data_IF_504620965535
#
_entry.id   IF_504620965535
#
_cell.length_a   1.000
_cell.length_b   1.000
_cell.length_c   1.000
_cell.angle_alpha   90.00
_cell.angle_beta   90.00
_cell.angle_gamma   90.00
#
_symmetry.space_group_name_H-M   'P 1'
#
loop_
_entity.id
_entity.type
_entity.pdbx_description
1 polymer ?
#
# COMPACT_ATOMS: atom_id res chain seq x y z
N UNK A 1 -23.30 -7.36 20.40
CA UNK A 1 -23.08 -5.72 20.29
C UNK A 1 -22.69 -6.06 18.58
N UNK A 2 -22.81 -6.41 17.78
CA UNK A 2 -22.58 -6.61 16.63
C UNK A 2 -23.21 -5.28 15.33
N UNK A 3 -22.41 -4.53 15.38
CA UNK A 3 -22.93 -3.38 14.22
C UNK A 3 -21.92 -3.69 13.51
N UNK A 4 -21.55 -4.74 12.39
CA UNK A 4 -21.36 -4.71 11.15
C UNK A 4 -22.20 -3.46 10.00
N UNK A 5 -21.80 -2.51 9.74
CA UNK A 5 -22.50 -2.33 8.46
C UNK A 5 -21.31 -2.17 7.45
N UNK A 6 -21.41 -2.87 6.43
CA UNK A 6 -21.02 -3.09 5.12
C UNK A 6 -20.99 -1.84 4.41
N UNK A 7 -19.96 -0.76 4.37
CA UNK A 7 -19.74 -0.23 2.96
C UNK A 7 -18.89 0.69 2.48
N UNK A 8 -18.27 0.53 1.80
CA UNK A 8 -16.80 1.45 1.05
C UNK A 8 -15.52 1.10 1.10
N UNK A 9 -14.74 0.06 0.31
CA UNK A 9 -13.57 0.04 -0.04
C UNK A 9 -12.97 1.16 -0.86
N UNK A 10 -11.83 1.55 0.10
CA UNK A 10 -11.29 2.12 -0.61
C UNK A 10 -9.53 1.59 -1.54
N UNK A 11 -9.66 1.05 -2.19
CA UNK A 11 -8.69 1.00 -3.14
C UNK A 11 -7.44 0.65 -2.86
N UNK A 12 -7.15 -0.61 -3.45
CA UNK A 12 -6.38 -0.90 -4.19
C UNK A 12 -7.03 -1.74 -5.21
N UNK A 13 -6.87 -1.41 -6.61
CA UNK A 13 -7.24 -2.12 -7.59
C UNK A 13 -5.95 -2.84 -8.30
N UNK A 14 -5.50 -4.43 -7.78
CA UNK A 14 -4.73 -5.00 -9.04
C UNK A 14 -5.51 -5.85 -9.24
N UNK A 15 -5.31 -5.93 -10.94
CA UNK A 15 -6.28 -6.86 -11.56
C UNK A 15 -6.04 -8.18 -11.00
N UNK A 16 -7.03 -9.03 -10.38
CA UNK A 16 -6.67 -10.36 -9.87
C UNK A 16 -7.01 -10.30 -8.65
N UNK A 17 -6.99 -9.92 -8.03
CA UNK A 17 -7.01 -9.85 -6.50
C UNK A 17 -8.25 -9.55 -5.54
N UNK A 18 -9.37 -10.82 -5.34
CA UNK A 18 -10.34 -10.75 -4.55
C UNK A 18 -10.13 -9.72 -3.07
N UNK A 19 -11.53 -9.23 -2.98
CA UNK A 19 -11.52 -8.24 -1.31
C UNK A 19 -10.61 -8.73 -0.38
N UNK A 20 -9.57 -8.44 -0.12
CA UNK A 20 -8.50 -9.24 0.78
C UNK A 20 -9.55 -8.56 2.39
N UNK A 21 -9.23 -9.42 3.22
CA UNK A 21 -9.94 -9.03 4.88
C UNK A 21 -8.67 -8.24 5.00
N UNK A 22 -9.15 -6.81 5.74
CA UNK A 22 -8.22 -6.13 6.50
C UNK A 22 -9.00 -5.61 7.81
N UNK A 23 -8.48 -5.49 8.81
CA UNK A 23 -8.75 -4.65 9.88
C UNK A 23 -8.20 -3.38 10.08
N UNK A 24 -9.17 -2.32 10.24
CA UNK A 24 -8.06 -1.01 10.43
C UNK A 24 -8.85 -0.31 11.13
N UNK A 25 -8.42 0.76 11.87
CA UNK A 25 -9.43 1.59 13.19
C UNK A 25 -10.08 2.32 12.89
N UNK A 26 -9.76 2.91 11.42
CA UNK A 26 -10.72 4.32 10.89
C UNK A 26 -10.62 4.10 9.28
N UNK A 27 -11.45 3.74 8.80
CA UNK A 27 -11.54 3.95 7.20
C UNK A 27 -11.55 5.03 6.50
N UNK A 28 -12.31 5.84 7.43
CA UNK A 28 -12.95 7.60 6.82
C UNK A 28 -12.15 8.89 6.79
N UNK A 29 -10.84 8.41 7.46
CA UNK A 29 -9.92 9.42 6.91
C UNK A 29 -8.64 9.46 5.88
N UNK A 30 -9.39 8.81 5.00
CA UNK A 30 -8.67 8.67 3.11
C UNK A 30 -8.14 9.83 2.64
N UNK A 31 -8.68 11.52 2.71
CA UNK A 31 -7.67 12.05 2.23
C UNK A 31 -6.84 12.72 2.88
N UNK A 32 -6.11 12.84 4.64
CA UNK A 32 -5.49 12.91 4.97
C UNK A 32 -4.49 11.67 4.88
N UNK A 33 -4.76 10.65 4.88
CA UNK A 33 -3.82 9.64 4.48
C UNK A 33 -3.24 9.75 3.22
N UNK A 34 -3.90 9.87 2.40
CA UNK A 34 -3.28 10.57 0.70
C UNK A 34 -2.37 11.56 0.97
N UNK A 35 -2.96 12.38 1.78
CA UNK A 35 -1.68 13.79 1.66
C UNK A 35 -0.37 12.98 2.53
N UNK A 36 -0.26 12.24 3.65
CA UNK A 36 0.99 11.71 4.57
C UNK A 36 1.64 10.79 3.30
N UNK A 37 0.89 9.84 2.66
CA UNK A 37 1.59 9.32 1.77
C UNK A 37 2.19 10.15 0.47
N UNK A 38 1.35 11.20 0.18
CA UNK A 38 2.11 11.83 -0.69
C UNK A 38 3.44 12.70 0.08
N UNK A 39 3.54 13.40 0.78
CA UNK A 39 4.56 13.68 1.50
C UNK A 39 6.05 12.71 2.16
N UNK A 40 5.42 11.57 2.21
CA UNK A 40 6.08 10.46 2.78
C UNK A 40 7.36 9.94 1.58
N UNK A 41 6.75 9.73 0.60
CA UNK A 41 7.02 9.63 -0.82
C UNK A 41 8.39 10.58 -1.29
N UNK A 42 8.15 12.05 -1.15
CA UNK A 42 9.57 12.58 -0.69
C UNK A 42 11.09 12.23 -0.06
N UNK A 43 10.46 11.30 0.61
CA UNK A 43 11.66 11.11 1.29
C UNK A 43 11.83 9.96 1.18
N UNK A 44 11.51 9.07 0.33
CA UNK A 44 11.99 7.44 0.14
C UNK A 44 12.59 7.62 -1.24
N UNK A 45 13.60 8.38 -1.64
CA UNK A 45 13.98 8.49 -2.93
C UNK A 45 14.53 7.13 -3.48
N UNK A 46 15.15 6.49 -2.14
CA UNK A 46 16.28 5.08 -3.31
C UNK A 46 15.50 4.01 -3.44
N UNK A 47 14.30 3.92 -2.77
CA UNK A 47 12.94 3.30 -3.76
C UNK A 47 12.41 3.75 -4.99
N UNK A 48 12.50 4.53 -5.01
CA UNK A 48 12.15 5.66 -6.30
C UNK A 48 13.63 5.58 -7.86
N UNK A 49 14.61 5.10 -7.19
CA UNK A 49 15.30 4.93 -8.25
C UNK A 49 15.57 3.53 -8.24
N UNK A 50 15.29 2.78 -7.15
CA UNK A 50 15.71 1.15 -7.67
C UNK A 50 14.28 0.90 -9.05
N UNK A 51 13.12 1.23 -8.45
CA UNK A 51 12.19 1.41 -9.62
C UNK A 51 12.51 1.65 -11.19
N UNK A 52 13.02 2.60 -11.26
CA UNK A 52 14.28 3.14 -12.80
C UNK A 52 14.30 1.94 -13.23
N UNK A 53 15.54 1.34 -12.22
CA UNK A 53 16.17 -0.09 -12.74
C UNK A 53 15.48 -1.12 -13.09
N UNK A 54 14.98 -1.56 -11.82
CA UNK A 54 14.14 -3.04 -12.19
C UNK A 54 12.55 -2.92 -12.33
N UNK A 55 12.09 -1.82 -12.73
CA UNK A 55 10.40 -1.53 -12.80
C UNK A 55 10.33 -2.24 -13.77
N UNK A 56 10.82 -2.42 -15.27
CA UNK A 56 10.43 -3.18 -16.15
C UNK A 56 10.99 -4.68 -16.48
N UNK A 57 11.75 -4.99 -15.08
CA UNK A 57 11.66 -6.53 -14.60
C UNK A 57 10.83 -7.25 -13.73
N UNK A 58 10.22 -6.49 -12.98
CA UNK A 58 9.38 -6.81 -12.32
C UNK A 58 9.97 -8.07 -11.38
N UNK A 59 11.07 -8.10 -10.36
CA UNK A 59 11.34 -8.90 -9.94
C UNK A 59 10.76 -9.56 -8.53
N UNK A 60 9.70 -8.80 -8.53
CA UNK A 60 8.63 -8.78 -6.93
C UNK A 60 7.26 -9.71 -7.92
N UNK A 61 7.40 -9.99 -9.12
CA UNK A 61 6.34 -10.99 -9.52
C UNK A 61 5.60 -11.84 -9.14
N UNK A 62 4.24 -12.09 -8.35
CA UNK A 62 4.52 -13.62 -8.25
C UNK A 62 5.16 -14.22 -6.69
N UNK A 63 6.00 -13.29 -5.81
CA UNK A 63 6.32 -13.70 -4.46
C UNK A 63 5.22 -13.31 -3.60
N UNK A 64 5.33 -13.93 -2.97
CA UNK A 64 4.40 -13.99 -1.44
C UNK A 64 5.19 -12.98 -0.24
N UNK A 65 5.05 -11.39 -0.16
CA UNK A 65 5.65 -11.21 0.83
C UNK A 65 4.64 -11.13 2.48
N UNK A 66 4.95 -10.98 3.39
CA UNK A 66 4.86 -10.86 4.74
C UNK A 66 6.19 -9.81 5.32
N UNK A 67 5.09 -9.04 5.78
CA UNK A 67 5.58 -7.57 6.38
C UNK A 67 5.10 -7.47 8.08
N UNK A 68 5.71 -7.73 9.36
CA UNK A 68 5.92 -7.56 10.39
C UNK A 68 6.68 -5.96 10.26
N UNK A 69 6.05 -5.13 10.39
CA UNK A 69 6.81 -3.34 10.39
C UNK A 69 6.08 -2.52 11.10
N UNK A 70 6.20 -1.61 11.81
CA UNK A 70 5.56 -0.68 12.41
C UNK A 70 4.69 -0.02 11.20
N UNK A 71 3.47 -0.03 11.37
CA UNK A 71 2.75 0.97 10.56
C UNK A 71 3.09 2.61 10.31
N UNK A 72 2.75 3.12 9.59
CA UNK A 72 3.57 4.47 9.02
C UNK A 72 3.19 4.93 7.67
N UNK A 73 3.15 5.87 7.25
CA UNK A 73 2.98 6.23 6.19
C UNK A 73 3.99 6.02 5.44
N UNK A 74 5.33 5.88 5.72
CA UNK A 74 6.60 5.73 4.81
C UNK A 74 6.50 4.06 4.75
N UNK A 75 6.44 3.49 5.68
CA UNK A 75 5.71 2.00 5.61
C UNK A 75 5.06 1.51 4.04
N UNK A 76 4.10 2.34 4.52
CA UNK A 76 2.85 2.43 3.21
C UNK A 76 3.34 2.89 1.84
N UNK A 77 3.78 3.91 1.45
CA UNK A 77 4.42 4.11 0.12
C UNK A 77 5.49 3.11 -0.12
N UNK A 78 6.21 2.57 0.99
CA UNK A 78 7.65 1.35 0.71
C UNK A 78 6.91 0.16 0.14
N UNK A 79 5.43 -0.19 0.69
CA UNK A 79 4.78 -1.82 0.08
C UNK A 79 4.22 -1.22 -1.10
N UNK A 80 3.57 0.25 -1.21
CA UNK A 80 3.20 0.26 -2.52
C UNK A 80 4.16 0.21 -3.74
N UNK A 81 5.32 0.49 -3.52
CA UNK A 81 6.21 0.31 -5.00
C UNK A 81 7.24 -0.95 -4.56
N UNK A 82 6.82 -1.84 -3.49
CA UNK A 82 7.34 -3.00 -3.88
C UNK A 82 6.57 -3.85 -4.82
N UNK A 83 4.98 -3.27 -4.61
CA UNK A 83 3.84 -4.09 -5.67
C UNK A 83 4.28 -3.77 -6.58
N UNK A 84 4.82 -2.71 -7.48
CA UNK A 84 5.17 -2.60 -8.66
C UNK A 84 6.25 -2.93 -8.99
N UNK A 85 7.08 -3.37 -8.23
CA UNK A 85 8.56 -4.02 -8.47
C UNK A 85 8.00 -5.64 -8.58
#
# INVERSE_FOLDING_TARGET
MDRFHDEQTPFVFIDGIEKLSYKIAYINLTESSKKALFMAKAEILGIMRLRKVYGSQQPLKGIHLVACLHLTAQTGIMIKKFLLL
#
